data_IF_355465327829
#
_entry.id   IF_355465327829
#
_cell.length_a   1.000
_cell.length_b   1.000
_cell.length_c   1.000
_cell.angle_alpha   90.00
_cell.angle_beta   90.00
_cell.angle_gamma   90.00
#
_symmetry.space_group_name_H-M   'P 1'
#
loop_
_entity.id
_entity.type
_entity.pdbx_description
1 polymer ?
#
# COMPACT_ATOMS: atom_id res chain seq x y z
N UNK A 1 -18.14 -0.37 -0.24
CA UNK A 1 -17.68 -1.22 1.07
C UNK A 1 -16.24 -0.64 1.27
N UNK A 2 -15.38 0.15 0.33
CA UNK A 2 -13.67 0.52 0.24
C UNK A 2 -13.05 -0.81 0.70
N UNK A 3 -11.81 -1.45 0.45
CA UNK A 3 -10.44 -2.34 0.61
C UNK A 3 -10.07 -2.15 2.41
N UNK A 4 -10.44 -3.11 3.02
CA UNK A 4 -10.24 -2.69 4.68
C UNK A 4 -9.21 -2.50 4.82
N UNK A 5 -9.16 -2.32 5.81
CA UNK A 5 -7.79 -2.45 6.51
C UNK A 5 -7.74 -2.95 8.14
N UNK A 6 -7.50 -4.29 8.07
CA UNK A 6 -7.51 -5.38 9.13
C UNK A 6 -6.52 -5.49 10.05
N UNK A 7 -6.83 -6.24 11.44
CA UNK A 7 -5.86 -5.99 12.14
C UNK A 7 -4.78 -7.38 11.88
N UNK A 8 -3.45 -6.98 12.03
CA UNK A 8 -2.45 -8.39 12.04
C UNK A 8 -1.32 -8.13 13.72
N UNK A 9 -1.10 -8.69 13.46
CA UNK A 9 -0.20 -9.59 14.81
C UNK A 9 1.32 -10.29 13.92
N UNK A 10 2.17 -9.27 14.34
CA UNK A 10 3.54 -9.23 13.77
C UNK A 10 4.34 -8.96 14.39
N UNK A 11 5.87 -9.11 14.82
CA UNK A 11 6.57 -9.07 15.98
C UNK A 11 7.36 -7.15 15.20
N UNK A 12 7.78 -6.30 16.59
CA UNK A 12 8.20 -4.85 15.79
C UNK A 12 9.26 -4.96 16.74
N UNK A 13 10.24 -3.64 16.58
CA UNK A 13 11.36 -3.35 17.37
C UNK A 13 11.00 -2.36 18.25
N UNK A 14 9.80 -2.07 18.72
CA UNK A 14 9.11 -1.32 19.81
C UNK A 14 9.15 -2.61 21.09
N UNK A 15 9.85 -1.71 22.02
CA UNK A 15 10.46 -2.76 23.81
C UNK A 15 9.12 -2.90 23.97
N UNK A 16 8.88 -4.45 24.19
CA UNK A 16 8.72 -4.81 25.09
C UNK A 16 9.32 -6.39 25.71
N UNK A 17 9.32 -7.01 26.47
CA UNK A 17 10.58 -7.59 27.16
C UNK A 17 10.59 -8.90 26.13
N UNK A 18 9.77 -9.54 25.71
CA UNK A 18 10.17 -10.34 24.17
C UNK A 18 9.72 -9.14 22.78
N UNK A 19 10.29 -9.82 21.55
CA UNK A 19 9.55 -8.74 20.59
C UNK A 19 8.39 -8.84 20.34
N UNK A 20 7.91 -7.37 20.82
CA UNK A 20 6.44 -6.82 20.97
C UNK A 20 5.91 -7.07 19.57
N UNK A 21 4.57 -7.00 19.56
CA UNK A 21 3.98 -6.73 18.71
C UNK A 21 3.74 -5.27 17.90
N UNK A 22 3.64 -4.98 16.80
CA UNK A 22 3.43 -3.68 16.31
C UNK A 22 2.42 -2.78 16.98
N UNK A 23 2.30 -1.62 16.97
CA UNK A 23 1.72 -0.82 17.93
C UNK A 23 0.11 -1.03 17.31
N UNK A 24 -0.74 -1.37 18.02
CA UNK A 24 -2.29 -1.32 17.56
C UNK A 24 -2.39 -0.59 16.16
N UNK A 25 -1.70 0.65 16.61
CA UNK A 25 -2.20 1.81 15.45
C UNK A 25 -1.42 1.56 14.55
N UNK A 26 -0.62 1.20 14.24
CA UNK A 26 0.11 0.96 12.98
C UNK A 26 0.42 -0.72 12.53
N UNK A 27 -0.32 -1.54 13.46
CA UNK A 27 -1.00 -2.84 13.03
C UNK A 27 -2.00 -3.08 12.22
N UNK A 28 -2.51 -2.42 11.20
CA UNK A 28 -3.24 -2.67 10.40
C UNK A 28 -2.82 -2.19 8.86
N UNK A 29 -3.24 -3.12 7.85
CA UNK A 29 -3.13 -3.45 6.15
C UNK A 29 -4.37 -4.16 5.37
N UNK A 30 -4.07 -4.01 4.32
CA UNK A 30 -4.73 -4.69 3.21
C UNK A 30 -4.81 -6.20 3.73
N UNK A 31 -6.10 -6.84 3.48
CA UNK A 31 -6.08 -8.36 3.14
C UNK A 31 -4.87 -9.10 2.61
N UNK A 32 -4.55 -8.50 1.63
CA UNK A 32 -3.35 -9.36 0.81
C UNK A 32 -2.14 -9.03 1.36
N UNK A 33 -1.80 -7.75 1.93
CA UNK A 33 -0.46 -7.42 2.64
C UNK A 33 -0.45 -8.11 3.70
N UNK A 34 -1.46 -8.66 4.85
CA UNK A 34 -1.61 -9.21 5.83
C UNK A 34 -1.22 -10.86 5.49
N UNK A 35 -1.74 -11.58 4.47
CA UNK A 35 -1.54 -12.49 4.09
C UNK A 35 -0.17 -12.76 3.59
N UNK A 36 0.74 -11.98 2.65
CA UNK A 36 2.15 -11.56 2.37
C UNK A 36 2.76 -11.60 3.51
N UNK A 37 2.84 -10.46 4.46
CA UNK A 37 3.29 -10.50 5.65
C UNK A 37 3.53 -11.70 6.63
N UNK A 38 2.44 -12.39 6.92
CA UNK A 38 2.47 -13.79 7.45
C UNK A 38 3.18 -14.43 6.64
N UNK A 39 3.10 -15.15 5.00
CA UNK A 39 4.17 -15.72 4.27
C UNK A 39 5.22 -15.70 4.52
N UNK A 40 5.84 -14.66 4.28
CA UNK A 40 7.53 -14.13 4.58
C UNK A 40 7.60 -13.98 6.16
N UNK A 41 6.56 -13.88 7.45
CA UNK A 41 7.46 -14.34 8.66
C UNK A 41 7.89 -16.29 8.61
N UNK A 42 6.52 -16.98 7.78
CA UNK A 42 7.09 -17.96 7.77
C UNK A 42 8.53 -18.88 7.04
N UNK A 43 8.99 -18.18 6.10
CA UNK A 43 9.36 -18.41 5.15
C UNK A 43 10.56 -17.75 5.31
N UNK A 44 10.52 -16.61 6.46
CA UNK A 44 12.10 -16.13 6.86
C UNK A 44 12.51 -16.88 7.94
N UNK A 45 11.70 -17.75 9.08
CA UNK A 45 12.07 -18.71 10.06
C UNK A 45 13.19 -19.34 9.58
N UNK A 46 12.58 -20.42 8.83
CA UNK A 46 13.72 -21.47 8.88
C UNK A 46 14.74 -21.05 8.53
N UNK A 47 15.37 -19.47 7.79
CA UNK A 47 16.63 -19.38 7.48
C UNK A 47 17.30 -18.51 8.47
N UNK A 48 16.56 -18.94 9.93
CA UNK A 48 17.53 -17.88 11.38
C UNK A 48 16.98 -16.78 11.31
N UNK A 49 15.89 -16.40 10.22
CA UNK A 49 15.95 -14.99 10.44
C UNK A 49 14.53 -14.39 11.24
N UNK A 50 13.94 -13.54 11.44
CA UNK A 50 12.85 -13.21 11.46
C UNK A 50 12.46 -11.65 11.13
N UNK A 51 11.00 -11.73 10.80
CA UNK A 51 10.03 -10.60 10.20
C UNK A 51 9.69 -10.32 11.04
N UNK A 52 10.83 -8.58 11.53
CA UNK A 52 10.20 -7.78 12.64
C UNK A 52 10.05 -6.49 11.93
N UNK A 53 9.02 -6.00 12.36
CA UNK A 53 8.74 -4.40 11.40
C UNK A 53 8.94 -3.33 12.39
N UNK A 54 9.64 -2.04 11.50
CA UNK A 54 8.93 -0.46 12.34
C UNK A 54 7.93 0.20 11.96
N UNK A 55 7.88 -0.13 11.13
CA UNK A 55 6.89 0.62 10.39
C UNK A 55 5.90 -0.49 9.22
N UNK A 56 4.05 0.01 9.82
CA UNK A 56 3.23 -0.64 8.48
C UNK A 56 2.26 0.14 8.36
N UNK A 57 0.92 0.72 8.83
CA UNK A 57 -0.09 1.44 8.81
C UNK A 57 0.89 2.99 9.63
N UNK A 58 0.43 4.35 8.62
CA UNK A 58 0.74 5.02 9.86
C UNK A 58 -0.49 6.00 8.76
N UNK A 59 -1.16 6.89 10.23
CA UNK A 59 -2.08 7.61 9.88
C UNK A 59 -1.88 8.70 9.32
N UNK A 60 -2.51 9.80 8.82
CA UNK A 60 -2.12 10.94 7.78
C UNK A 60 -1.62 11.64 9.16
N UNK A 61 -1.72 12.26 10.16
CA UNK A 61 -1.03 12.52 11.33
C UNK A 61 0.54 12.59 11.43
N UNK A 62 0.55 10.92 11.29
CA UNK A 62 1.65 10.80 11.50
C UNK A 62 2.58 11.13 10.36
N UNK A 63 2.09 10.40 9.00
CA UNK A 63 3.35 10.95 7.70
C UNK A 63 2.90 12.61 7.30
N UNK A 64 2.27 13.58 8.21
CA UNK A 64 2.59 14.72 8.65
C UNK A 64 3.43 14.94 9.30
N UNK A 65 3.72 14.77 9.77
CA UNK A 65 4.92 14.55 11.50
C UNK A 65 6.49 14.17 10.91
N UNK A 66 5.56 12.93 10.11
CA UNK A 66 7.28 12.30 9.16
C UNK A 66 7.77 13.51 8.15
N UNK A 67 7.19 13.92 7.84
CA UNK A 67 7.08 15.05 6.19
C UNK A 67 7.65 15.94 7.06
N UNK A 68 7.06 16.70 8.51
CA UNK A 68 7.56 17.36 9.01
C UNK A 68 8.75 17.67 9.43
N UNK A 69 9.40 16.65 9.85
CA UNK A 69 10.61 16.18 10.46
C UNK A 69 11.44 15.82 9.39
N UNK A 70 10.74 15.29 8.16
CA UNK A 70 12.10 15.04 6.87
C UNK A 70 12.67 16.51 6.85
N UNK A 71 11.68 17.42 6.21
CA UNK A 71 11.81 18.84 5.87
C UNK A 71 12.65 20.02 7.03
N UNK A 72 12.80 19.43 8.02
CA UNK A 72 13.33 20.12 9.11
C UNK A 72 14.68 19.62 9.25
N UNK A 73 14.64 18.66 8.55
CA UNK A 73 16.32 17.60 9.00
C UNK A 73 16.39 16.95 10.48
N UNK A 74 15.62 17.12 10.65
CA UNK A 74 14.98 16.31 12.07
C UNK A 74 15.58 14.61 11.56
N UNK A 75 14.88 14.28 10.64
CA UNK A 75 14.96 13.33 9.63
C UNK A 75 15.60 12.72 8.54
N UNK A 76 16.57 12.27 8.27
CA UNK A 76 17.23 12.02 6.73
C UNK A 76 16.53 11.03 5.95
N UNK A 77 16.13 10.43 5.90
CA UNK A 77 15.15 9.53 5.50
C UNK A 77 13.65 9.85 4.67
N UNK A 78 13.67 9.78 3.18
CA UNK A 78 12.77 10.74 2.85
C UNK A 78 11.27 10.34 3.37
N UNK A 79 10.29 11.61 3.56
CA UNK A 79 8.90 11.03 3.94
C UNK A 79 8.27 12.30 2.86
N UNK A 80 7.37 12.05 2.29
CA UNK A 80 6.50 12.05 1.19
C UNK A 80 5.37 13.12 1.88
N UNK A 81 4.90 14.50 1.41
CA UNK A 81 3.65 14.80 2.21
C UNK A 81 2.28 13.66 2.20
N UNK A 82 1.60 14.09 3.22
CA UNK A 82 0.73 13.08 2.96
C UNK A 82 -0.44 13.03 2.30
N UNK A 83 -1.03 11.86 1.99
CA UNK A 83 -1.55 11.13 0.21
C UNK A 83 -0.89 10.90 -0.30
N UNK A 84 0.63 10.80 -0.01
CA UNK A 84 1.78 10.05 -1.10
C UNK A 84 2.83 8.98 -0.06
N UNK A 85 2.07 8.60 0.55
CA UNK A 85 2.83 7.31 1.37
C UNK A 85 2.16 5.99 1.41
N UNK A 86 2.63 4.96 0.77
CA UNK A 86 1.75 3.70 0.85
C UNK A 86 1.64 3.20 2.50
N UNK A 87 2.62 3.78 3.24
CA UNK A 87 1.77 3.24 4.58
C UNK A 87 0.94 3.94 4.93
N UNK A 88 0.33 4.92 4.12
CA UNK A 88 -0.97 5.40 4.70
C UNK A 88 -2.50 4.47 4.39
N UNK A 89 -1.90 3.73 3.63
CA UNK A 89 -2.73 2.55 3.05
C UNK A 89 -2.81 0.82 3.59
N UNK A 90 -1.82 1.29 4.71
CA UNK A 90 -1.32 -0.27 4.97
C UNK A 90 -0.73 -1.09 3.91
N UNK A 91 -0.02 -0.49 2.93
CA UNK A 91 0.87 -1.34 1.63
C UNK A 91 1.57 -1.12 1.85
N UNK A 92 2.75 -0.39 2.60
CA UNK A 92 3.53 -0.49 2.33
C UNK A 92 4.33 -1.30 4.22
N UNK A 93 5.56 -1.47 4.23
CA UNK A 93 6.42 -1.78 5.61
C UNK A 93 7.60 -1.61 5.62
N UNK A 94 7.93 -0.91 6.59
CA UNK A 94 9.75 -0.80 7.13
C UNK A 94 10.26 -2.15 8.05
N UNK A 95 11.21 -2.91 7.51
CA UNK A 95 11.68 -3.76 8.28
C UNK A 95 13.09 -3.20 9.48
N UNK A 96 13.05 -4.47 10.49
CA UNK A 96 14.83 -4.43 10.81
C UNK A 96 15.72 -5.23 9.93
N UNK A 97 16.83 -4.78 9.23
CA UNK A 97 17.26 -5.85 8.68
C UNK A 97 18.31 -6.71 9.41
N UNK A 98 18.40 -6.30 10.47
CA UNK A 98 19.23 -6.77 11.38
C UNK A 98 18.68 -8.30 12.36
N UNK A 99 17.09 -8.03 11.74
CA UNK A 99 16.37 -9.39 12.64
C UNK A 99 16.12 -9.84 11.63
N UNK A 100 16.11 -10.26 10.30
CA UNK A 100 16.33 -10.96 9.21
C UNK A 100 17.40 -12.01 9.19
N UNK A 101 18.33 -11.74 10.22
CA UNK A 101 19.67 -12.43 10.36
C UNK A 101 20.72 -12.52 9.34
N UNK A 102 20.69 -13.50 8.58
CA UNK A 102 21.94 -13.79 7.43
C UNK A 102 21.28 -13.22 6.29
N UNK A 103 20.05 -12.94 6.02
CA UNK A 103 19.13 -12.47 4.98
C UNK A 103 19.36 -10.82 4.88
N UNK A 104 19.37 -10.09 5.98
CA UNK A 104 19.45 -9.12 5.67
C UNK A 104 21.47 -8.16 6.24
N UNK A 105 22.10 -8.89 6.17
CA UNK A 105 23.96 -8.80 6.31
C UNK A 105 24.21 -8.22 5.38
N UNK A 106 24.05 -8.62 4.29
CA UNK A 106 24.83 -8.06 2.59
C UNK A 106 24.02 -8.22 1.46
N UNK A 107 24.11 -7.89 0.68
CA UNK A 107 23.54 -7.15 -0.64
C UNK A 107 23.01 -8.48 -1.34
N UNK A 108 23.95 -9.29 -1.63
CA UNK A 108 23.51 -10.77 -1.99
C UNK A 108 22.65 -11.68 -1.41
N UNK A 109 22.84 -11.28 0.17
CA UNK A 109 21.55 -12.15 0.57
C UNK A 109 20.43 -11.23 0.81
N UNK A 110 20.42 -10.00 0.83
CA UNK A 110 19.09 -9.33 0.80
C UNK A 110 18.73 -9.65 -0.35
N UNK A 111 19.11 -9.64 -1.82
CA UNK A 111 18.88 -10.09 -2.89
C UNK A 111 17.76 -11.22 -2.52
N UNK A 112 18.27 -12.21 -1.91
CA UNK A 112 17.51 -13.76 -1.51
C UNK A 112 16.27 -12.98 -0.78
N UNK A 113 15.62 -12.22 0.13
CA UNK A 113 14.74 -11.75 0.76
C UNK A 113 13.88 -11.62 -0.35
N UNK A 114 14.60 -10.15 -0.93
CA UNK A 114 13.91 -9.78 -2.41
C UNK A 114 13.21 -10.59 -3.59
N UNK A 115 13.52 -12.09 -3.46
CA UNK A 115 13.19 -13.40 -4.53
C UNK A 115 12.04 -13.74 -3.74
N UNK A 116 12.04 -13.73 -2.14
CA UNK A 116 11.33 -14.23 -1.40
C UNK A 116 9.46 -13.37 -1.09
N UNK A 117 9.87 -12.27 -0.95
CA UNK A 117 9.09 -11.17 -1.01
C UNK A 117 8.14 -11.15 -2.27
N UNK A 118 8.82 -11.00 -3.66
CA UNK A 118 8.76 -11.17 -4.86
C UNK A 118 7.30 -12.00 -5.03
N UNK A 119 7.40 -13.42 -4.83
CA UNK A 119 6.42 -14.49 -4.53
C UNK A 119 5.07 -14.16 -4.49
N UNK A 120 4.94 -13.04 -3.12
CA UNK A 120 3.94 -12.49 -2.40
C UNK A 120 3.45 -11.43 -2.97
N UNK A 121 4.43 -10.81 -4.10
CA UNK A 121 3.61 -9.62 -4.66
C UNK A 121 4.26 -8.34 -3.99
N UNK A 122 5.65 -8.56 -3.05
CA UNK A 122 5.74 -7.48 -1.99
C UNK A 122 6.98 -7.01 -3.01
N UNK A 123 7.21 -5.79 -3.22
CA UNK A 123 8.66 -5.30 -4.06
C UNK A 123 8.84 -4.20 -2.80
N UNK A 124 10.22 -4.06 -3.32
CA UNK A 124 11.26 -3.41 -2.54
C UNK A 124 11.10 -1.82 -3.75
N UNK A 125 11.50 -1.30 -2.91
CA UNK A 125 11.87 0.73 -3.17
C UNK A 125 13.09 1.01 -3.68
N UNK A 126 14.02 0.23 -3.16
CA UNK A 126 15.18 0.48 -3.61
C UNK A 126 16.42 -0.97 -3.99
N UNK A 127 17.57 -0.80 -4.75
CA UNK A 127 18.61 -2.17 -5.48
C UNK A 127 18.63 -3.35 -3.54
N UNK A 128 18.43 -4.16 -4.07
CA UNK A 128 19.12 -4.67 -2.81
C UNK A 128 20.94 -4.53 -2.36
N UNK A 129 20.93 -2.74 -1.29
CA UNK A 129 22.14 -2.96 -0.80
C UNK A 129 21.85 -1.96 0.44
N UNK A 130 22.30 -2.91 1.02
CA UNK A 130 22.20 -2.70 2.91
C UNK A 130 22.05 -1.09 3.59
N UNK A 131 23.33 -0.81 2.71
CA UNK A 131 23.79 0.71 2.56
C UNK A 131 23.09 1.75 1.89
N UNK A 132 21.56 1.39 1.17
CA UNK A 132 20.97 2.42 0.39
C UNK A 132 19.52 2.92 1.64
N UNK A 133 19.43 3.95 1.48
CA UNK A 133 19.04 4.73 2.15
C UNK A 133 17.35 3.62 1.64
N UNK A 134 16.72 3.65 2.53
CA UNK A 134 15.31 2.53 2.59
C UNK A 134 15.55 1.46 1.94
N UNK A 135 16.77 0.37 2.18
CA UNK A 135 17.11 -0.84 1.53
C UNK A 135 15.68 -1.76 2.61
N UNK A 136 15.18 -0.77 3.62
CA UNK A 136 14.87 -1.55 4.67
C UNK A 136 12.87 -1.61 4.12
N UNK A 137 12.57 -0.81 2.96
CA UNK A 137 11.15 -0.44 2.44
C UNK A 137 10.93 -1.28 1.74
N UNK A 138 9.27 -2.00 1.99
CA UNK A 138 8.46 -2.60 1.08
C UNK A 138 7.42 -2.26 0.57
N UNK A 139 6.68 -2.56 -0.91
CA UNK A 139 5.58 -2.29 -0.81
C UNK A 139 4.87 -3.26 -1.51
N UNK A 140 3.29 -3.66 -1.25
CA UNK A 140 2.77 -4.33 -1.70
C UNK A 140 1.34 -3.37 -2.33
N UNK A 141 1.90 -3.26 -3.76
CA UNK A 141 1.04 -2.14 -4.58
C UNK A 141 -0.09 -3.06 -5.33
N UNK A 142 -0.28 -4.14 -5.32
CA UNK A 142 -1.19 -4.76 -6.11
C UNK A 142 -1.75 -4.18 -7.15
N UNK A 143 -3.20 -4.17 -7.22
CA UNK A 143 -3.75 -3.66 -8.74
C UNK A 143 -3.52 -2.14 -8.46
N UNK A 144 -3.07 -1.44 -7.62
CA UNK A 144 -2.19 0.20 -7.62
C UNK A 144 -1.02 0.43 -8.44
N UNK A 145 -0.53 -0.85 -8.74
CA UNK A 145 0.97 -1.12 -9.62
C UNK A 145 0.09 -0.29 -11.01
N UNK A 146 -0.71 -0.63 -11.78
CA UNK A 146 -1.98 -0.30 -12.88
C UNK A 146 -1.42 1.41 -12.85
N UNK A 147 -2.14 1.70 -11.98
CA UNK A 147 -1.92 3.10 -11.37
C UNK A 147 -0.85 4.14 -11.66
N UNK A 148 0.75 3.62 -11.15
CA UNK A 148 2.33 3.76 -11.20
C UNK A 148 2.17 3.48 -12.62
N UNK A 149 1.98 2.69 -13.29
CA UNK A 149 2.22 2.48 -14.98
C UNK A 149 1.34 3.37 -16.19
N UNK A 150 0.36 3.54 -15.64
CA UNK A 150 -0.68 4.46 -16.39
C UNK A 150 0.19 5.94 -16.10
N UNK A 151 0.64 6.33 -14.74
CA UNK A 151 0.98 7.70 -14.64
C UNK A 151 2.63 7.50 -15.48
N UNK A 152 3.35 6.84 -15.50
CA UNK A 152 4.59 6.07 -15.72
C UNK A 152 4.34 6.34 -17.41
N UNK A 153 3.34 5.96 -18.18
CA UNK A 153 3.01 6.07 -19.59
C UNK A 153 2.36 7.67 -19.98
N UNK A 154 2.47 8.61 -18.77
CA UNK A 154 1.77 9.94 -19.00
C UNK A 154 1.15 10.38 -19.46
N UNK A 155 0.01 9.08 -18.89
CA UNK A 155 -1.84 8.95 -19.45
C UNK A 155 -2.06 10.03 -18.43
N UNK A 156 -1.50 10.40 -17.43
CA UNK A 156 -1.84 11.47 -16.05
C UNK A 156 -0.64 12.17 -16.04
N UNK A 157 -0.35 13.74 -15.78
CA UNK A 157 0.80 14.74 -15.48
C UNK A 157 0.24 15.84 -14.40
N UNK A 158 -0.39 15.27 -13.67
CA UNK A 158 -0.27 16.41 -12.34
C UNK A 158 0.47 15.69 -11.31
N UNK A 159 0.70 15.08 -10.93
CA UNK A 159 1.55 13.75 -9.83
C UNK A 159 2.80 12.54 -10.78
N UNK A 160 3.50 12.58 -9.63
CA UNK A 160 4.45 11.65 -9.99
C UNK A 160 3.39 10.32 -10.16
N UNK A 161 4.33 9.21 -10.43
CA UNK A 161 3.66 7.47 -10.57
C UNK A 161 3.49 7.22 -9.10
N UNK A 162 4.70 7.60 -8.34
CA UNK A 162 4.69 6.68 -7.25
C UNK A 162 3.45 7.53 -6.35
N UNK A 163 3.44 8.54 -6.55
CA UNK A 163 2.25 9.36 -5.65
C UNK A 163 0.79 9.42 -5.94
N UNK A 164 0.74 9.22 -7.37
CA UNK A 164 -0.37 8.42 -7.60
C UNK A 164 -0.93 7.10 -7.61
N UNK A 165 -0.22 6.38 -7.49
CA UNK A 165 -0.45 5.16 -6.93
C UNK A 165 -0.62 4.98 -5.52
N UNK A 166 0.04 5.83 -4.58
CA UNK A 166 -0.05 5.84 -3.02
C UNK A 166 -1.38 6.48 -2.93
N UNK A 167 -1.65 7.86 -3.89
CA UNK A 167 -2.90 8.29 -3.64
C UNK A 167 -4.15 7.14 -4.11
N UNK A 168 -4.19 6.68 -5.22
CA UNK A 168 -5.06 5.44 -5.10
C UNK A 168 -5.35 4.03 -4.34
N UNK A 169 -4.30 3.88 -3.32
CA UNK A 169 -4.44 2.93 -2.28
C UNK A 169 -4.83 3.46 -1.40
N UNK A 170 -4.74 4.58 -0.75
CA UNK A 170 -5.01 5.50 0.52
C UNK A 170 -6.71 5.62 0.22
N UNK A 171 -6.85 6.15 -1.13
CA UNK A 171 -8.57 6.30 -1.48
C UNK A 171 -9.98 4.86 -1.64
N UNK A 172 -8.74 4.04 -1.89
CA UNK A 172 -9.09 2.70 -2.07
C UNK A 172 -9.54 2.17 -0.46
N UNK A 173 -8.57 2.59 0.35
CA UNK A 173 -8.94 2.42 1.83
C UNK A 173 -9.97 3.09 2.47
N UNK A 174 -10.68 3.85 1.98
CA UNK A 174 -11.35 4.84 2.31
C UNK A 174 -10.95 6.33 2.87
N UNK A 175 -9.72 6.46 2.97
CA UNK A 175 -8.79 7.29 3.65
C UNK A 175 -9.27 8.38 2.44
N UNK A 176 -9.24 9.61 3.23
CA UNK A 176 -8.93 11.01 2.85
C UNK A 176 -7.33 11.39 1.70
N UNK A 177 -7.43 11.72 0.93
CA UNK A 177 -6.27 12.31 0.50
C UNK A 177 -6.80 13.95 -0.06
N UNK A 178 -6.45 14.68 0.66
CA UNK A 178 -6.60 16.65 0.58
C UNK A 178 -6.60 16.77 -0.51
N UNK A 179 -5.47 16.49 -1.49
CA UNK A 179 -5.60 17.22 -3.05
C UNK A 179 -6.37 16.45 -4.23
N UNK A 180 -6.98 15.28 -3.72
CA UNK A 180 -8.11 14.88 -4.22
C UNK A 180 -9.74 15.35 -3.41
N UNK A 181 -9.87 16.14 -2.82
CA UNK A 181 -11.15 16.70 -1.96
C UNK A 181 -11.08 16.55 -0.60
N UNK A 182 -12.86 16.84 -0.21
CA UNK A 182 -12.59 17.00 1.06
C UNK A 182 -13.26 15.01 1.22
N UNK A 183 -13.59 14.52 0.39
CA UNK A 183 -14.24 13.02 0.35
C UNK A 183 -13.09 12.12 -0.63
N UNK A 184 -13.14 11.11 -0.12
CA UNK A 184 -12.38 9.98 -0.70
C UNK A 184 -13.04 9.17 -1.79
N UNK A 185 -14.54 9.70 -2.17
CA UNK A 185 -14.90 8.79 -2.92
C UNK A 185 -14.96 9.56 -4.69
N UNK A 186 -14.82 10.42 -4.94
CA UNK A 186 -14.28 10.95 -6.25
C UNK A 186 -13.15 10.28 -7.00
N UNK A 187 -11.75 10.84 -6.22
CA UNK A 187 -10.63 9.94 -6.32
C UNK A 187 -10.79 8.41 -6.14
N UNK A 188 -11.35 7.40 -5.42
CA UNK A 188 -11.60 6.26 -5.21
C UNK A 188 -12.48 6.01 -6.66
N UNK A 189 -13.63 6.75 -7.08
CA UNK A 189 -13.73 5.96 -8.85
C UNK A 189 -12.86 6.22 -9.71
N UNK A 190 -11.87 7.43 -9.74
CA UNK A 190 -11.58 7.74 -10.88
C UNK A 190 -10.07 6.84 -10.21
N UNK A 191 -9.35 6.27 -9.39
CA UNK A 191 -8.53 5.59 -9.27
C UNK A 191 -9.36 4.31 -9.35
N UNK A 192 -10.22 3.48 -8.86
CA UNK A 192 -10.46 2.24 -9.35
C UNK A 192 -10.89 2.01 -11.12
N UNK A 193 -11.49 3.33 -11.91
CA UNK A 193 -11.46 2.72 -13.51
C UNK A 193 -10.03 3.13 -14.20
N UNK A 194 -8.94 3.82 -13.52
CA UNK A 194 -7.37 3.21 -13.69
C UNK A 194 -7.62 1.65 -13.49
N UNK A 195 -7.43 0.95 -12.57
CA UNK A 195 -7.23 -0.13 -11.86
C UNK A 195 -7.79 -1.06 -13.03
N UNK A 196 -9.03 -0.86 -13.42
CA UNK A 196 -9.55 -0.96 -14.54
C UNK A 196 -9.03 -1.43 -15.76
N UNK A 197 -8.24 -0.72 -16.24
CA UNK A 197 -8.15 -0.37 -17.53
C UNK A 197 -8.42 0.94 -18.18
N UNK A 198 -9.17 1.66 -17.28
CA UNK A 198 -9.76 2.70 -18.30
C UNK A 198 -8.61 3.71 -18.20
N UNK A 199 -8.88 4.73 -19.54
CA UNK A 199 -8.04 6.32 -19.50
C UNK A 199 -9.30 7.21 -19.50
N UNK A 200 -8.84 7.77 -18.33
CA UNK A 200 -9.88 9.01 -17.37
C UNK A 200 -9.08 10.55 -17.83
N UNK A 201 -7.59 10.39 -18.10
CA UNK A 201 -6.59 11.74 -17.58
C UNK A 201 -5.95 11.74 -16.22
N UNK A 202 -6.23 12.67 -15.48
CA UNK A 202 -5.89 12.81 -14.40
C UNK A 202 -6.54 12.63 -13.29
N UNK A 203 -5.88 11.59 -11.96
CA UNK A 203 -6.80 11.60 -10.87
C UNK A 203 -6.43 12.85 -9.78
N UNK A 204 -7.40 13.59 -9.72
CA UNK A 204 -7.63 14.60 -9.34
C UNK A 204 -8.83 14.78 -8.23
N UNK A 205 -9.71 13.98 -8.08
CA UNK A 205 -11.36 14.12 -7.25
C UNK A 205 -12.01 14.90 -8.43
N UNK A 206 -12.06 15.38 -9.74
CA UNK A 206 -13.28 15.89 -10.23
C UNK A 206 -13.80 14.74 -11.08
N UNK A 207 -14.64 14.40 -10.97
CA UNK A 207 -16.06 13.64 -11.62
C UNK A 207 -16.65 14.45 -13.75
N UNK A 208 -14.95 14.18 -13.98
CA UNK A 208 -15.23 14.93 -15.50
C UNK A 208 -15.51 14.28 -16.42
N UNK A 209 -15.62 14.45 -17.80
CA UNK A 209 -15.82 14.10 -19.22
C UNK A 209 -14.99 12.73 -19.28
N UNK A 210 -13.55 12.36 -19.21
CA UNK A 210 -12.92 11.81 -19.08
C UNK A 210 -13.62 10.32 -18.09
N UNK A 211 -13.67 10.55 -16.85
CA UNK A 211 -14.18 9.78 -15.96
C UNK A 211 -16.21 9.28 -16.27
N UNK A 212 -16.21 10.47 -16.78
CA UNK A 212 -17.91 9.66 -17.16
C UNK A 212 -17.73 8.67 -17.88
N UNK A 213 -16.96 9.11 -19.81
CA UNK A 213 -16.88 8.35 -20.21
C UNK A 213 -15.96 6.93 -20.12
N UNK A 214 -15.05 6.94 -19.30
CA UNK A 214 -14.52 6.11 -18.98
C UNK A 214 -16.08 4.57 -17.97
N UNK A 215 -16.60 5.08 -17.18
CA UNK A 215 -17.85 4.65 -16.40
C UNK A 215 -19.10 4.07 -17.90
N UNK A 216 -18.98 4.82 -18.43
CA UNK A 216 -19.88 3.99 -19.56
C UNK A 216 -19.37 3.08 -20.79
N UNK A 217 -17.94 3.36 -20.55
CA UNK A 217 -16.83 1.85 -21.70
C UNK A 217 -17.33 0.97 -20.38
N UNK A 218 -17.56 0.97 -18.74
CA UNK A 218 -17.48 -0.83 -18.20
C UNK A 218 -19.40 -0.72 -17.98
N UNK A 219 -20.09 -0.09 -18.72
CA UNK A 219 -21.38 -0.07 -18.57
C UNK A 219 -22.25 0.27 -17.40
N UNK A 220 -21.31 1.21 -16.69
CA UNK A 220 -21.83 1.85 -15.52
C UNK A 220 -22.55 3.27 -16.08
N UNK A 221 -23.86 3.34 -15.41
CA UNK A 221 -24.81 4.39 -15.89
C UNK A 221 -24.98 5.36 -14.50
N UNK A 222 -24.72 4.83 -13.77
CA UNK A 222 -24.79 5.72 -12.31
C UNK A 222 -24.49 7.49 -12.36
N UNK A 223 -24.90 8.54 -12.08
CA UNK A 223 -24.70 9.43 -11.54
C UNK A 223 -24.67 10.22 -10.28
N UNK A 224 -24.65 9.00 -9.07
CA UNK A 224 -24.28 9.90 -7.83
C UNK A 224 -22.77 9.10 -7.91
N UNK A 225 -21.99 10.16 -7.13
CA UNK A 225 -20.32 9.99 -7.21
C UNK A 225 -20.53 8.20 -6.06
N UNK A 226 -21.62 8.44 -4.69
CA UNK A 226 -21.52 7.20 -4.42
C UNK A 226 -22.08 5.89 -4.95
N UNK A 227 -23.19 6.18 -5.65
CA UNK A 227 -23.49 5.04 -6.91
C UNK A 227 -22.23 4.60 -8.01
N UNK A 228 -21.85 5.50 -8.20
CA UNK A 228 -20.46 5.08 -9.61
C UNK A 228 -19.37 4.28 -8.49
N UNK A 229 -19.42 4.74 -7.00
CA UNK A 229 -18.06 3.89 -6.11
C UNK A 229 -18.33 2.91 -6.12
N UNK A 230 -20.35 2.69 -5.35
CA UNK A 230 -20.42 0.83 -5.43
C UNK A 230 -20.11 0.10 -6.54
N UNK A 231 -20.79 0.75 -8.18
CA UNK A 231 -20.38 0.21 -8.71
C UNK A 231 -19.49 -0.22 -9.52
N UNK A 232 -18.30 0.80 -9.33
CA UNK A 232 -17.02 0.07 -9.93
C UNK A 232 -16.40 -0.42 -8.38
N UNK A 233 -16.85 -0.25 -7.46
CA UNK A 233 -16.11 -1.73 -6.35
C UNK A 233 -16.96 -3.17 -6.70
N UNK A 234 -17.80 -3.12 -7.00
CA UNK A 234 -18.10 -4.85 -7.39
C UNK A 234 -17.72 -5.03 -8.50
N UNK A 235 -17.08 -4.31 -9.45
CA UNK A 235 -15.87 -4.67 -10.67
C UNK A 235 -14.53 -4.78 -9.88
N UNK A 236 -14.28 -4.02 -9.10
CA UNK A 236 -12.88 -4.03 -8.37
C UNK A 236 -12.68 -5.45 -7.64
N UNK A 237 -13.50 -6.02 -7.16
CA UNK A 237 -13.56 -7.19 -5.74
C UNK A 237 -14.03 -8.41 -6.97
N UNK A 238 -14.36 -8.19 -8.11
CA UNK A 238 -14.49 -9.49 -9.16
C UNK A 238 -12.77 -9.52 -9.71
N UNK A 239 -12.58 -8.46 -10.23
CA UNK A 239 -10.80 -8.31 -10.33
C UNK A 239 -9.81 -8.47 -9.69
N UNK A 240 -9.96 -7.72 -8.43
CA UNK A 240 -8.57 -7.89 -7.06
C UNK A 240 -9.24 -8.65 -5.85
N UNK A 241 -10.09 -9.78 -5.47
CA UNK A 241 -10.73 -10.22 -4.69
C UNK A 241 -9.47 -10.18 -3.45
N UNK A 242 -8.58 -10.67 -3.44
CA UNK A 242 -7.51 -10.53 -2.78
C UNK A 242 -7.30 -8.99 -1.63
N UNK A 243 -7.00 -8.10 -2.33
CA UNK A 243 -7.57 -6.87 -1.83
C UNK A 243 -8.40 -6.19 -1.11
N UNK A 244 -9.85 -7.24 -1.15
CA UNK A 244 -10.90 -7.14 -0.17
C UNK A 244 -11.44 -8.20 0.85
N UNK A 245 -10.98 -9.54 0.57
CA UNK A 245 -10.74 -10.37 1.50
C UNK A 245 -9.45 -10.96 1.95
N UNK A 246 -9.74 -11.40 3.27
CA UNK A 246 -8.73 -12.51 3.37
C UNK A 246 -9.31 -13.87 3.52
N UNK A 247 -8.31 -14.75 2.71
CA UNK A 247 -8.88 -15.92 2.61
C UNK A 247 -8.91 -16.69 3.95
N UNK A 248 -10.74 -17.09 3.60
CA UNK A 248 -10.88 -18.16 4.71
C UNK A 248 -9.45 -19.51 4.87
N UNK A 249 -8.99 -19.37 5.97
CA UNK A 249 -8.17 -20.62 6.05
C UNK A 249 -9.44 -21.99 6.64
N UNK A 250 -9.31 -22.75 5.75
CA UNK A 250 -10.22 -23.59 6.06
C UNK A 250 -9.41 -24.64 7.30
N UNK A 251 -9.67 -24.39 8.76
CA UNK A 251 -9.30 -25.06 10.01
C UNK A 251 -9.26 -24.81 11.31
N UNK A 252 -9.69 -23.26 11.39
CA UNK A 252 -9.97 -22.57 12.81
C UNK A 252 -11.66 -22.86 13.29
N UNK A 253 -11.53 -24.45 13.30
CA UNK A 253 -12.42 -24.84 14.84
C UNK A 253 -12.15 -23.89 16.16
N UNK A 254 -13.51 -23.67 16.71
CA UNK A 254 -13.08 -22.98 18.39
C UNK A 254 -12.37 -23.77 19.28
#
# INVERSE_FOLDING_TARGET
MFAPLVPIYISSIYPTSIPGPLPRRMARCTPDMKSALLSLADEVLPLAGRLVLSDLFRSYEEQNQAHKDFVSGKKDAYSPPPGRSFHESGRAFDLDLKALGSLGATGDRLTVFHKLAARHGVTPITAPDIKQKEAWHFELRGSHQTVYDYYAAGKGTNMKPASAAAASAIVSAGLRVDFLGDTPVPGYVQSGLIRLGQDIGNLDGQIGPGTRKALRNLGISAQEPEDMAQAVEALLMVNFPKEYFVAQVDGEES
#
